data_IF_701780667108
#
_entry.id   IF_701780667108
#
_cell.length_a   1.000
_cell.length_b   1.000
_cell.length_c   1.000
_cell.angle_alpha   90.00
_cell.angle_beta   90.00
_cell.angle_gamma   90.00
#
_symmetry.space_group_name_H-M   'P 1'
#
loop_
_entity.id
_entity.type
_entity.pdbx_description
1 polymer ?
#
# COMPACT_ATOMS: atom_id res chain seq x y z
N UNK A 1 -46.38 12.94 38.14
CA UNK A 1 -45.55 13.40 37.18
C UNK A 1 -45.08 12.71 36.72
N UNK A 2 -45.47 13.07 35.41
CA UNK A 2 -45.68 12.01 34.18
C UNK A 2 -44.22 12.00 33.44
N UNK A 3 -42.77 10.99 33.50
CA UNK A 3 -41.92 10.69 32.86
C UNK A 3 -42.07 10.73 31.53
N UNK A 4 -41.83 11.53 30.58
CA UNK A 4 -42.05 11.61 29.45
C UNK A 4 -40.14 10.90 29.16
N UNK A 5 -39.78 9.76 28.45
CA UNK A 5 -38.98 9.14 28.09
C UNK A 5 -38.40 9.63 27.60
N UNK A 6 -36.78 9.58 27.90
CA UNK A 6 -35.69 11.18 27.31
C UNK A 6 -35.29 10.40 26.07
N UNK A 7 -35.84 10.86 24.56
CA UNK A 7 -34.70 10.11 23.44
C UNK A 7 -33.56 10.16 23.44
N UNK A 8 -32.99 9.26 23.73
CA UNK A 8 -31.63 8.76 23.70
C UNK A 8 -31.20 9.16 22.27
N UNK A 9 -30.55 10.47 21.75
CA UNK A 9 -29.98 11.13 20.68
C UNK A 9 -28.86 9.68 20.00
N UNK A 10 -29.28 9.14 19.06
CA UNK A 10 -28.19 8.21 18.98
C UNK A 10 -26.63 8.85 18.25
N UNK A 11 -25.74 8.23 19.18
CA UNK A 11 -24.73 8.42 18.89
C UNK A 11 -24.62 8.70 17.49
N UNK A 12 -23.37 9.70 17.47
CA UNK A 12 -23.20 10.53 16.41
C UNK A 12 -22.78 9.52 15.16
N UNK A 13 -21.86 8.42 15.37
CA UNK A 13 -20.90 7.53 14.78
C UNK A 13 -22.29 6.60 14.16
N UNK A 14 -23.19 5.99 14.84
CA UNK A 14 -24.47 5.67 14.66
C UNK A 14 -24.80 6.60 13.34
N UNK A 15 -25.06 7.04 13.65
CA UNK A 15 -25.81 8.34 12.40
C UNK A 15 -25.28 8.25 11.19
N UNK A 16 -23.90 8.41 11.20
CA UNK A 16 -22.39 7.86 10.16
C UNK A 16 -23.03 7.00 9.53
N UNK A 17 -23.01 5.36 10.46
CA UNK A 17 -23.35 4.12 9.45
C UNK A 17 -25.22 4.40 9.01
N UNK A 18 -26.05 4.93 9.49
CA UNK A 18 -27.59 5.46 8.69
C UNK A 18 -27.22 6.07 7.91
N UNK A 19 -26.52 7.19 7.92
CA UNK A 19 -26.65 7.68 6.68
C UNK A 19 -25.93 7.08 5.44
N UNK A 20 -25.25 5.64 5.36
CA UNK A 20 -24.92 5.16 4.63
C UNK A 20 -26.24 4.04 3.80
N UNK A 21 -27.08 3.72 4.05
CA UNK A 21 -27.86 3.29 3.72
C UNK A 21 -28.55 3.02 2.27
N UNK A 22 -28.64 4.07 1.59
CA UNK A 22 -29.01 4.39 0.20
C UNK A 22 -27.96 3.51 -0.86
N UNK A 23 -26.76 3.74 -0.23
CA UNK A 23 -25.47 3.00 -1.04
C UNK A 23 -25.62 1.62 -1.14
N UNK A 24 -26.34 0.98 0.06
CA UNK A 24 -26.90 -0.67 -0.34
C UNK A 24 -27.81 -0.87 -0.89
N UNK A 25 -28.78 0.21 -1.52
CA UNK A 25 -29.43 -0.29 -2.79
C UNK A 25 -28.99 -1.25 -3.66
N UNK A 26 -29.05 -1.92 -4.21
CA UNK A 26 -28.60 -3.18 -5.58
C UNK A 26 -26.99 -3.32 -5.00
N UNK A 27 -26.57 -3.62 -3.75
CA UNK A 27 -24.95 -4.04 -3.43
C UNK A 27 -25.59 -5.47 -3.19
N UNK A 28 -26.48 -5.86 -3.30
CA UNK A 28 -26.77 -7.56 -2.37
C UNK A 28 -26.59 -7.96 -1.28
N UNK A 29 -26.47 -6.95 -0.47
CA UNK A 29 -26.21 -7.10 1.11
C UNK A 29 -27.45 -6.66 1.97
N UNK A 30 -28.25 -6.97 2.78
CA UNK A 30 -29.23 -6.45 3.67
C UNK A 30 -28.29 -5.74 4.76
N UNK A 31 -28.06 -4.02 4.58
CA UNK A 31 -28.04 -3.37 5.55
C UNK A 31 -28.08 -3.09 6.57
N UNK A 32 -29.33 -3.96 7.00
CA UNK A 32 -29.67 -3.57 8.59
C UNK A 32 -28.96 -4.76 9.46
N UNK A 33 -28.44 -6.24 8.95
CA UNK A 33 -27.40 -6.92 8.72
C UNK A 33 -26.31 -5.97 9.02
N UNK A 34 -25.67 -5.64 8.15
CA UNK A 34 -24.33 -4.87 7.84
C UNK A 34 -24.13 -3.85 9.07
N UNK A 35 -25.15 -3.23 9.47
CA UNK A 35 -25.00 -1.90 10.53
C UNK A 35 -24.65 -2.70 11.96
N UNK A 36 -25.50 -3.56 11.86
CA UNK A 36 -25.52 -4.81 13.18
C UNK A 36 -24.03 -5.32 13.56
N UNK A 37 -23.38 -5.87 12.56
CA UNK A 37 -21.85 -6.29 12.21
C UNK A 37 -20.79 -5.25 12.23
N UNK A 38 -21.45 -4.12 11.30
CA UNK A 38 -20.53 -3.13 12.14
C UNK A 38 -20.31 -2.34 13.26
N UNK A 39 -21.62 -2.41 13.89
CA UNK A 39 -21.51 -2.13 15.49
C UNK A 39 -20.77 -2.86 16.44
N UNK A 40 -20.92 -4.02 16.00
CA UNK A 40 -20.14 -5.21 16.88
C UNK A 40 -18.45 -5.34 16.55
N UNK A 41 -18.38 -4.92 15.47
CA UNK A 41 -16.83 -4.95 15.18
C UNK A 41 -16.30 -3.64 15.99
N UNK A 42 -17.15 -2.20 16.01
CA UNK A 42 -16.79 -1.53 16.49
C UNK A 42 -16.93 -1.14 18.38
N UNK A 43 -18.05 -1.97 18.61
CA UNK A 43 -17.93 -2.31 19.95
C UNK A 43 -16.80 -2.75 20.75
N UNK A 44 -16.16 -4.24 20.18
CA UNK A 44 -15.40 -5.21 20.66
C UNK A 44 -14.11 -4.29 20.19
N UNK A 45 -13.67 -3.32 19.36
CA UNK A 45 -12.69 -2.63 19.18
C UNK A 45 -12.32 -1.14 19.69
N UNK A 46 -12.42 -0.53 21.06
CA UNK A 46 -12.00 0.36 21.95
C UNK A 46 -11.36 1.87 20.63
N UNK A 47 -10.38 1.24 20.29
CA UNK A 47 -9.43 2.47 19.37
C UNK A 47 -10.16 2.59 18.15
N UNK A 48 -10.75 1.33 17.37
CA UNK A 48 -11.40 1.26 16.27
C UNK A 48 -12.66 2.44 16.63
N UNK A 49 -13.19 2.43 17.56
CA UNK A 49 -14.84 3.04 18.33
C UNK A 49 -14.23 4.04 18.25
N UNK A 50 -12.94 4.62 19.09
CA UNK A 50 -12.69 5.82 19.18
C UNK A 50 -12.45 6.49 17.71
N UNK A 51 -11.68 6.06 16.86
CA UNK A 51 -11.85 6.54 15.55
C UNK A 51 -12.75 6.78 14.90
N UNK A 52 -14.00 6.00 15.10
CA UNK A 52 -15.20 6.09 14.62
C UNK A 52 -15.99 7.31 14.95
N UNK A 53 -15.53 7.67 16.81
CA UNK A 53 -16.60 8.93 16.95
C UNK A 53 -15.54 10.30 16.56
N UNK A 54 -14.43 10.31 16.11
CA UNK A 54 -13.89 11.28 16.45
C UNK A 54 -13.35 11.50 14.91
N UNK A 55 -13.60 10.83 13.62
CA UNK A 55 -14.22 10.94 12.77
C UNK A 55 -15.24 10.38 11.74
N UNK A 56 -16.45 10.52 12.43
CA UNK A 56 -17.72 9.43 12.02
C UNK A 56 -17.68 9.91 9.81
N UNK A 57 -17.26 10.41 9.17
CA UNK A 57 -16.88 10.90 8.11
C UNK A 57 -16.21 9.87 7.40
N UNK A 58 -14.92 8.95 8.19
CA UNK A 58 -14.36 8.27 7.91
C UNK A 58 -15.14 6.65 7.84
N UNK A 59 -15.97 6.86 8.79
CA UNK A 59 -16.61 5.64 9.22
C UNK A 59 -17.91 4.82 7.76
N UNK A 60 -18.30 6.17 7.52
CA UNK A 60 -19.26 6.68 6.64
C UNK A 60 -18.88 6.10 5.12
N UNK A 61 -17.54 6.96 5.22
CA UNK A 61 -16.56 6.02 3.69
C UNK A 61 -16.91 4.47 3.73
N UNK A 62 -16.14 4.16 4.85
CA UNK A 62 -15.58 2.91 5.02
C UNK A 62 -17.41 1.92 4.74
N UNK A 63 -18.40 2.65 5.33
CA UNK A 63 -19.45 1.56 4.48
C UNK A 63 -19.99 1.74 3.05
N UNK A 64 -19.42 3.04 2.75
CA UNK A 64 -20.14 3.05 0.83
C UNK A 64 -19.25 2.08 0.44
N UNK A 65 -17.88 1.76 0.91
CA UNK A 65 -16.83 0.73 0.32
C UNK A 65 -17.37 -0.52 0.47
N UNK A 66 -18.22 -1.04 1.59
CA UNK A 66 -18.65 -2.26 1.81
C UNK A 66 -19.91 -2.87 0.81
N UNK A 67 -20.71 -1.69 0.80
CA UNK A 67 -21.77 -1.72 -0.33
C UNK A 67 -21.06 -1.24 -1.29
N UNK A 68 -20.23 -0.84 -2.23
CA UNK A 68 -19.63 -0.86 -3.15
C UNK A 68 -19.17 -2.34 -4.12
N UNK A 69 -18.30 -2.86 -3.08
CA UNK A 69 -17.85 -4.06 -3.13
C UNK A 69 -18.60 -5.48 -2.74
N UNK A 70 -19.62 -5.17 -2.28
CA UNK A 70 -20.78 -6.12 -1.54
C UNK A 70 -20.31 -7.18 -0.72
N UNK A 71 -18.94 -6.79 -0.02
CA UNK A 71 -19.11 -7.85 0.90
C UNK A 71 -19.27 -7.23 1.96
N UNK A 72 -19.76 -8.15 2.76
CA UNK A 72 -20.51 -8.52 4.10
C UNK A 72 -19.50 -8.03 5.10
N UNK A 73 -19.73 -7.47 6.32
CA UNK A 73 -18.61 -7.31 7.64
C UNK A 73 -18.96 -8.71 8.74
N UNK A 74 -19.68 -9.72 7.91
CA UNK A 74 -20.42 -10.89 8.82
C UNK A 74 -19.27 -11.63 9.36
N UNK A 75 -18.31 -11.84 10.98
CA UNK A 75 -17.31 -12.07 10.96
C UNK A 75 -17.18 -13.58 11.09
N UNK A 76 -18.90 -14.31 11.04
CA UNK A 76 -18.35 -15.84 10.62
C UNK A 76 -17.85 -15.94 9.37
N UNK A 77 -18.08 -15.37 8.11
CA UNK A 77 -17.63 -15.33 6.86
C UNK A 77 -16.26 -14.61 6.70
N UNK A 78 -15.74 -13.85 7.33
CA UNK A 78 -14.34 -12.96 7.15
C UNK A 78 -13.88 -12.48 5.93
N UNK A 79 -14.99 -11.73 5.25
CA UNK A 79 -14.54 -11.35 4.19
C UNK A 79 -13.89 -10.16 4.16
N UNK A 80 -14.61 -9.25 5.35
CA UNK A 80 -13.93 -7.72 5.22
C UNK A 80 -14.20 -7.19 6.30
N UNK A 81 -13.32 -6.40 6.94
CA UNK A 81 -13.22 -5.64 8.49
C UNK A 81 -13.34 -4.55 8.54
N UNK A 82 -13.82 -3.67 9.58
CA UNK A 82 -13.22 -2.14 9.56
C UNK A 82 -12.42 -2.30 10.53
N UNK A 83 -11.25 -1.63 9.86
CA UNK A 83 -10.10 -1.52 10.65
C UNK A 83 -9.92 0.09 11.02
N UNK A 84 -9.25 0.66 12.39
CA UNK A 84 -8.25 1.83 11.80
C UNK A 84 -6.99 1.85 11.74
N UNK A 85 -7.37 2.48 11.01
CA UNK A 85 -5.78 2.19 10.14
C UNK A 85 -5.10 4.56 10.20
N UNK A 86 -4.11 4.53 10.02
CA UNK A 86 -3.06 5.97 9.92
C UNK A 86 -1.73 5.28 8.88
N UNK A 87 -2.55 6.54 8.00
CA UNK A 87 -1.92 6.70 6.70
C UNK A 87 -0.39 7.02 6.50
N UNK A 88 -0.49 7.73 7.27
CA UNK A 88 0.57 9.11 7.12
C UNK A 88 0.99 9.43 8.74
N UNK A 89 1.95 9.24 8.74
CA UNK A 89 2.52 10.36 10.42
C UNK A 89 1.74 11.21 10.84
N UNK A 90 1.50 11.85 9.97
CA UNK A 90 0.85 13.94 10.24
C UNK A 90 -0.23 13.32 9.95
N UNK A 91 -0.96 12.50 10.12
CA UNK A 91 -2.36 11.96 9.66
C UNK A 91 -3.48 11.19 10.74
N UNK A 92 -4.33 11.66 10.77
CA UNK A 92 -5.96 11.49 12.02
C UNK A 92 -6.01 9.33 11.62
N UNK A 93 -5.86 9.34 12.64
CA UNK A 93 -6.34 7.57 11.95
C UNK A 93 -7.89 7.69 11.25
N UNK A 94 -8.25 6.73 10.13
CA UNK A 94 -9.41 6.84 9.90
C UNK A 94 -9.86 5.18 9.85
N UNK A 95 -11.36 5.33 10.13
CA UNK A 95 -11.90 3.68 9.62
C UNK A 95 -12.01 3.32 8.12
N UNK A 96 -11.28 2.31 7.72
CA UNK A 96 -11.15 1.59 6.08
C UNK A 96 -11.57 0.38 6.43
N UNK A 97 -11.99 0.02 5.05
CA UNK A 97 -12.24 -1.05 4.84
C UNK A 97 -10.60 -2.26 4.38
N UNK A 98 -10.54 -2.88 4.88
CA UNK A 98 -9.43 -4.42 4.86
C UNK A 98 -10.65 -5.41 4.37
N UNK A 99 -10.23 -5.69 3.10
CA UNK A 99 -10.95 -6.84 2.51
C UNK A 99 -9.76 -8.26 2.82
N UNK A 100 -10.38 -9.12 3.20
CA UNK A 100 -9.44 -10.30 3.44
C UNK A 100 -8.72 -10.74 2.13
N UNK A 101 -8.12 -12.25 2.41
CA UNK A 101 -7.56 -12.74 1.27
C UNK A 101 -8.87 -13.60 0.54
N UNK A 102 -9.61 -14.04 1.35
CA UNK A 102 -11.08 -14.56 1.77
C UNK A 102 -11.89 -13.58 0.91
N UNK A 103 -11.88 -12.51 0.81
CA UNK A 103 -12.93 -11.55 0.35
C UNK A 103 -12.55 -11.03 -0.79
N UNK A 104 -11.03 -11.07 -1.34
CA UNK A 104 -10.73 -10.68 -2.40
C UNK A 104 -10.74 -11.78 -2.85
N UNK A 105 -10.55 -13.50 -3.06
CA UNK A 105 -11.27 -14.28 -3.74
C UNK A 105 -12.80 -14.63 -3.93
N UNK A 106 -13.73 -14.18 -3.19
CA UNK A 106 -14.71 -14.12 -2.96
C UNK A 106 -15.30 -13.21 -4.26
N UNK A 107 -14.70 -11.86 -4.33
CA UNK A 107 -15.04 -11.18 -5.23
C UNK A 107 -14.76 -11.86 -6.64
N UNK A 108 -13.55 -12.12 -6.77
CA UNK A 108 -12.97 -12.78 -7.80
C UNK A 108 -14.16 -14.03 -8.41
N UNK A 109 -14.57 -15.09 -7.65
CA UNK A 109 -15.36 -16.03 -8.03
C UNK A 109 -16.92 -15.26 -8.60
N UNK A 110 -17.24 -14.43 -7.21
CA UNK A 110 -18.54 -13.88 -7.79
C UNK A 110 -18.49 -13.44 -9.02
N UNK A 111 -17.18 -12.19 -9.26
CA UNK A 111 -17.69 -11.28 -10.51
C UNK A 111 -17.18 -12.38 -11.64
N UNK A 112 -17.09 -13.63 -11.61
CA UNK A 112 -16.36 -14.56 -12.80
C UNK A 112 -15.28 -14.53 -13.44
N UNK A 113 -14.29 -13.93 -12.63
CA UNK A 113 -13.05 -13.20 -12.94
C UNK A 113 -11.88 -14.65 -12.73
N UNK A 114 -12.66 -15.37 -11.78
CA UNK A 114 -11.65 -16.76 -11.72
C UNK A 114 -12.83 -17.94 -11.12
N UNK A 115 -12.57 -19.15 -11.07
CA UNK A 115 -13.31 -20.04 -10.56
C UNK A 115 -13.18 -20.48 -8.86
N UNK A 116 -11.95 -20.39 -8.67
CA UNK A 116 -11.23 -20.44 -7.68
C UNK A 116 -9.91 -19.93 -7.33
N UNK A 117 -9.20 -19.58 -6.35
CA UNK A 117 -8.26 -19.67 -6.00
C UNK A 117 -7.96 -19.97 -4.49
N UNK A 118 -6.35 -20.90 -4.70
CA UNK A 118 -5.77 -21.51 -3.43
C UNK A 118 -4.30 -20.53 -2.91
N UNK A 119 -4.03 -19.95 -2.02
CA UNK A 119 -2.49 -20.02 -1.79
C UNK A 119 -2.04 -21.06 -0.58
N UNK A 120 -0.56 -21.52 -1.14
CA UNK A 120 -0.43 -22.92 -0.42
C UNK A 120 1.28 -22.11 0.47
N UNK A 121 2.06 -22.22 1.61
CA UNK A 121 3.04 -22.56 1.71
C UNK A 121 3.78 -23.42 1.06
N UNK A 122 5.58 -22.94 0.68
CA UNK A 122 6.32 -23.69 0.72
C UNK A 122 7.09 -24.00 1.49
N UNK A 123 8.03 -25.21 1.91
CA UNK A 123 8.72 -25.14 2.95
C UNK A 123 10.25 -25.85 2.84
N UNK A 124 11.16 -25.95 3.40
CA UNK A 124 12.68 -26.25 2.80
C UNK A 124 12.20 -27.94 2.48
N UNK A 125 11.61 -28.73 3.38
CA UNK A 125 11.65 -29.76 3.13
C UNK A 125 10.50 -30.06 2.44
N UNK A 126 9.69 -29.45 1.71
CA UNK A 126 8.77 -30.03 0.66
C UNK A 126 9.80 -29.63 -0.88
N UNK A 127 9.30 -31.28 -1.91
CA UNK A 127 9.21 -30.92 -3.39
C UNK A 127 8.27 -30.22 -4.17
N UNK A 128 9.22 -28.92 -4.42
CA UNK A 128 8.63 -27.98 -5.25
C UNK A 128 9.12 -27.94 -6.51
N UNK A 129 8.40 -27.37 -7.58
CA UNK A 129 8.76 -27.18 -9.28
C UNK A 129 7.75 -26.54 -10.01
N UNK A 130 8.18 -25.24 -9.77
CA UNK A 130 7.47 -24.34 -10.57
C UNK A 130 7.31 -24.27 -11.49
N UNK A 131 6.53 -24.21 -12.79
CA UNK A 131 6.29 -24.60 -14.13
C UNK A 131 6.26 -23.41 -15.20
N UNK A 132 5.90 -22.47 -14.20
CA UNK A 132 5.84 -21.22 -14.95
C UNK A 132 4.11 -20.63 -14.31
N UNK A 133 3.97 -19.29 -14.87
CA UNK A 133 2.94 -18.66 -14.67
C UNK A 133 1.48 -19.26 -15.05
N UNK A 134 1.51 -20.16 -16.20
CA UNK A 134 0.13 -20.59 -16.81
C UNK A 134 -0.24 -22.10 -16.89
N UNK A 135 0.73 -22.77 -15.59
CA UNK A 135 0.85 -24.42 -15.37
C UNK A 135 1.06 -24.47 -13.88
N UNK A 136 -0.03 -25.45 -13.63
CA UNK A 136 -0.20 -25.95 -12.15
C UNK A 136 1.59 -26.34 -11.62
N UNK A 137 2.16 -25.64 -10.52
CA UNK A 137 3.25 -26.19 -9.80
C UNK A 137 3.49 -27.56 -9.57
N UNK A 138 4.16 -28.43 -9.49
CA UNK A 138 4.58 -29.92 -8.67
C UNK A 138 4.54 -29.91 -7.18
N UNK A 139 3.72 -29.66 -6.07
CA UNK A 139 4.12 -29.04 -4.78
C UNK A 139 3.80 -30.88 -4.58
N UNK A 140 5.01 -31.89 -3.55
CA UNK A 140 4.62 -32.91 -3.22
C UNK A 140 5.20 -32.37 -1.72
N UNK A 141 4.49 -32.69 -0.81
CA UNK A 141 4.73 -32.69 0.43
C UNK A 141 3.87 -33.26 1.46
N UNK A 142 4.41 -33.64 2.73
CA UNK A 142 3.33 -34.53 3.92
C UNK A 142 2.63 -33.52 4.77
N UNK A 143 1.62 -33.39 4.58
CA UNK A 143 0.71 -32.54 5.19
C UNK A 143 0.47 -32.93 6.38
N UNK A 144 0.73 -33.61 6.91
CA UNK A 144 0.82 -34.21 8.22
C UNK A 144 2.21 -34.20 9.19
N UNK A 145 3.10 -33.98 8.48
CA UNK A 145 4.31 -33.62 8.98
C UNK A 145 4.75 -32.26 9.90
N UNK A 146 5.05 -32.57 10.75
CA UNK A 146 5.61 -31.33 11.61
C UNK A 146 7.04 -31.18 11.73
N UNK A 147 7.92 -32.10 10.22
CA UNK A 147 9.47 -31.70 9.86
C UNK A 147 9.78 -30.96 8.78
N UNK A 148 8.54 -30.10 8.56
CA UNK A 148 8.48 -29.55 6.90
C UNK A 148 9.95 -28.76 6.66
N UNK A 149 10.46 -27.98 7.87
CA UNK A 149 11.34 -27.38 7.99
C UNK A 149 10.90 -25.48 7.69
N UNK A 150 11.75 -24.79 7.63
CA UNK A 150 11.30 -23.28 7.32
C UNK A 150 10.59 -23.10 6.24
N UNK A 151 10.03 -22.13 6.06
CA UNK A 151 9.05 -21.63 4.87
C UNK A 151 10.03 -20.76 3.97
N UNK A 152 10.05 -21.29 3.12
CA UNK A 152 11.07 -20.95 1.59
C UNK A 152 10.09 -19.85 0.95
N UNK A 153 8.79 -20.11 0.92
CA UNK A 153 7.79 -19.38 -0.26
C UNK A 153 6.63 -19.78 -0.40
N UNK A 154 5.85 -19.68 -1.32
CA UNK A 154 4.77 -19.79 -1.23
C UNK A 154 3.84 -19.73 -2.78
N UNK A 155 3.01 -19.86 -3.29
CA UNK A 155 2.22 -19.69 -4.36
C UNK A 155 0.60 -19.41 -4.33
N UNK A 156 0.00 -18.98 -5.11
CA UNK A 156 -0.98 -18.89 -5.07
C UNK A 156 -1.82 -19.22 -6.97
N UNK A 157 -2.38 -20.13 -6.57
CA UNK A 157 -3.05 -21.05 -8.20
C UNK A 157 -4.47 -20.61 -8.02
N UNK A 158 -4.60 -19.49 -9.00
CA UNK A 158 -5.94 -19.57 -9.62
C UNK A 158 -6.50 -20.23 -11.11
N UNK A 159 -7.79 -20.68 -11.08
CA UNK A 159 -8.24 -21.54 -12.08
C UNK A 159 -9.18 -20.02 -12.78
N UNK A 160 -8.82 -20.06 -14.05
CA UNK A 160 -9.71 -18.99 -15.25
C UNK A 160 -10.92 -19.66 -15.66
N UNK A 161 -12.18 -19.55 -15.87
CA UNK A 161 -13.66 -19.53 -16.28
C UNK A 161 -13.46 -19.91 -17.80
N UNK A 162 -12.57 -19.45 -18.69
CA UNK A 162 -12.25 -19.91 -19.77
C UNK A 162 -11.58 -21.52 -19.96
N UNK A 163 -11.12 -22.33 -18.37
CA UNK A 163 -10.05 -23.28 -18.22
C UNK A 163 -8.56 -22.31 -18.42
N UNK A 164 -7.51 -23.36 -18.03
CA UNK A 164 -6.17 -22.56 -17.67
C UNK A 164 -6.10 -22.39 -16.41
N UNK A 165 -4.97 -22.18 -15.40
CA UNK A 165 -4.41 -21.38 -14.47
C UNK A 165 -3.49 -20.28 -14.82
N UNK A 166 -3.49 -19.14 -13.78
CA UNK A 166 -2.53 -18.54 -13.26
C UNK A 166 -1.87 -18.74 -11.82
N UNK A 167 -0.66 -18.72 -11.69
CA UNK A 167 0.17 -18.48 -10.93
C UNK A 167 1.32 -17.50 -10.63
N UNK A 168 1.08 -17.66 -9.10
CA UNK A 168 1.79 -16.71 -8.50
C UNK A 168 2.61 -16.95 -7.69
N UNK A 169 4.11 -17.27 -7.97
CA UNK A 169 4.93 -17.73 -6.89
C UNK A 169 5.59 -16.37 -5.87
N UNK A 170 5.69 -16.97 -5.30
CA UNK A 170 6.24 -15.43 -4.07
C UNK A 170 7.78 -16.39 -3.07
N UNK A 171 9.05 -15.78 -3.12
CA UNK A 171 9.86 -15.56 -2.06
C UNK A 171 9.52 -15.44 -1.04
N UNK A 172 9.69 -16.05 0.34
CA UNK A 172 9.97 -15.66 1.74
C UNK A 172 10.48 -14.25 1.84
N UNK A 173 11.52 -13.84 1.14
CA UNK A 173 12.39 -12.54 1.28
C UNK A 173 11.80 -11.69 0.56
N UNK A 174 10.66 -11.80 -0.31
CA UNK A 174 9.82 -10.87 -0.80
C UNK A 174 8.19 -10.66 0.24
N UNK A 175 7.90 -11.15 0.71
CA UNK A 175 7.13 -11.52 1.68
C UNK A 175 7.79 -10.74 3.03
N UNK A 176 8.72 -10.98 3.43
CA UNK A 176 9.06 -10.49 4.08
C UNK A 176 9.32 -8.72 4.57
N UNK A 177 9.92 -8.10 3.26
CA UNK A 177 9.95 -6.99 2.66
C UNK A 177 8.03 -5.98 2.84
N UNK A 178 7.01 -7.12 2.49
CA UNK A 178 5.63 -6.60 2.74
C UNK A 178 5.49 -6.05 4.02
N UNK A 179 6.57 -7.48 5.03
CA UNK A 179 6.38 -7.73 6.35
C UNK A 179 7.03 -6.12 7.40
N UNK A 180 7.55 -6.24 6.71
CA UNK A 180 9.02 -5.02 7.37
C UNK A 180 8.42 -3.35 7.03
N UNK A 181 7.38 -3.24 6.05
CA UNK A 181 6.62 -1.91 5.90
C UNK A 181 5.97 -1.90 7.45
N UNK A 182 5.23 -2.77 7.99
CA UNK A 182 4.42 -2.99 8.59
C UNK A 182 4.58 -2.03 10.24
N UNK A 183 4.24 -1.00 10.37
CA UNK A 183 4.23 -0.44 11.81
C UNK A 183 3.93 -1.45 13.15
N UNK A 184 3.05 -1.95 13.20
CA UNK A 184 2.64 -2.35 13.96
C UNK A 184 3.81 -4.05 14.41
N UNK A 185 4.52 -4.14 13.22
CA UNK A 185 5.55 -5.29 13.25
C UNK A 185 6.30 -4.83 13.70
N UNK A 186 7.05 -3.93 13.24
CA UNK A 186 8.07 -2.77 13.69
C UNK A 186 8.32 -2.51 15.27
N UNK A 187 6.77 -2.61 15.91
CA UNK A 187 6.53 -2.55 17.32
C UNK A 187 6.22 -3.62 18.23
N UNK A 188 6.40 -5.06 17.37
CA UNK A 188 6.73 -6.35 18.19
C UNK A 188 4.98 -6.26 18.03
N UNK A 189 4.14 -6.29 17.57
CA UNK A 189 2.39 -6.85 17.29
C UNK A 189 1.74 -6.53 16.33
N UNK A 190 0.55 -7.49 16.44
CA UNK A 190 -0.29 -7.78 15.36
C UNK A 190 -0.04 -8.80 14.63
N UNK A 191 -1.02 -8.61 13.40
CA UNK A 191 -1.08 -9.91 12.41
C UNK A 191 0.57 -10.47 12.25
N UNK A 192 1.41 -9.95 11.47
CA UNK A 192 2.55 -10.43 11.40
C UNK A 192 3.25 -11.49 12.63
N UNK A 193 2.63 -10.69 13.55
CA UNK A 193 3.45 -11.73 14.83
C UNK A 193 2.91 -12.94 15.42
N UNK A 194 1.55 -12.51 15.22
CA UNK A 194 0.17 -13.65 15.70
C UNK A 194 -0.11 -14.57 14.77
N UNK A 195 -0.15 -13.98 13.55
CA UNK A 195 -0.37 -14.84 12.35
C UNK A 195 0.36 -14.81 11.09
N UNK A 196 1.56 -14.97 11.26
CA UNK A 196 2.41 -14.68 10.15
C UNK A 196 2.29 -15.25 8.64
N UNK A 197 1.98 -16.82 8.97
CA UNK A 197 1.83 -17.67 7.60
C UNK A 197 0.07 -17.07 7.39
N UNK A 198 -0.70 -16.95 7.71
CA UNK A 198 -1.81 -15.87 7.15
C UNK A 198 -1.78 -14.74 6.23
N UNK A 199 -0.49 -13.87 7.10
CA UNK A 199 -0.24 -12.52 6.39
C UNK A 199 0.54 -12.97 5.23
N UNK A 200 1.71 -13.77 5.44
CA UNK A 200 2.40 -14.86 3.91
C UNK A 200 1.37 -14.67 3.10
N UNK A 201 -0.14 -16.11 2.96
CA UNK A 201 -1.49 -16.12 2.26
C UNK A 201 -1.75 -14.97 1.78
N UNK A 202 -2.22 -13.93 2.86
CA UNK A 202 -2.92 -12.64 2.54
C UNK A 202 -1.97 -12.50 0.90
N UNK A 203 -0.64 -11.52 1.64
CA UNK A 203 0.67 -10.88 0.12
C UNK A 203 0.45 -12.00 -0.78
N UNK A 204 0.65 -13.72 -1.42
CA UNK A 204 0.47 -14.02 -2.35
C UNK A 204 -1.00 -14.00 -3.09
N UNK A 205 -1.94 -14.01 -2.22
CA UNK A 205 -3.25 -13.74 -3.17
C UNK A 205 -3.22 -12.29 -3.71
N UNK A 206 -2.92 -11.03 -2.71
CA UNK A 206 -2.97 -10.03 -3.22
C UNK A 206 -2.37 -9.76 -4.57
N UNK A 207 -1.26 -10.41 -4.27
CA UNK A 207 0.08 -9.87 -5.70
C UNK A 207 -0.70 -11.06 -6.96
N UNK A 208 -1.25 -12.44 -7.17
CA UNK A 208 -2.24 -12.75 -7.91
C UNK A 208 -3.22 -12.34 -8.60
N UNK A 209 -3.75 -11.40 -7.50
CA UNK A 209 -5.49 -11.10 -8.22
C UNK A 209 -5.34 -9.92 -9.08
N UNK A 210 -3.78 -9.19 -9.43
CA UNK A 210 -3.67 -8.09 -9.72
C UNK A 210 -3.40 -8.86 -11.52
N UNK A 211 -3.54 -9.75 -11.92
CA UNK A 211 -3.73 -11.19 -12.71
C UNK A 211 -4.95 -11.45 -13.56
N UNK A 212 -5.89 -11.27 -12.38
CA UNK A 212 -7.24 -11.86 -12.38
C UNK A 212 -7.76 -10.77 -13.48
N UNK A 213 -8.68 -11.46 -14.49
CA UNK A 213 -9.76 -10.75 -15.59
C UNK A 213 -10.18 -9.16 -14.64
N UNK A 214 -9.98 -8.50 -15.21
CA UNK A 214 -10.95 -7.41 -14.12
C UNK A 214 -12.42 -6.86 -15.23
N UNK A 215 -12.91 -8.27 -15.31
CA UNK A 215 -14.49 -8.11 -15.81
C UNK A 215 -15.60 -7.72 -15.60
N UNK A 216 -15.31 -6.57 -13.98
CA UNK A 216 -16.23 -6.04 -13.18
C UNK A 216 -16.35 -4.57 -13.04
N UNK A 217 -16.77 -3.65 -12.24
CA UNK A 217 -16.46 -2.68 -11.99
C UNK A 217 -16.70 -2.76 -10.16
N UNK A 218 -16.70 -4.02 -9.75
CA UNK A 218 -17.11 -4.43 -8.12
C UNK A 218 -15.15 -4.89 -7.87
N UNK A 219 -14.66 -5.77 -8.83
CA UNK A 219 -13.52 -6.14 -8.48
C UNK A 219 -12.89 -5.18 -8.95
N UNK A 220 -12.61 -4.13 -9.82
CA UNK A 220 -11.72 -3.10 -10.05
C UNK A 220 -11.58 -1.90 -8.53
N UNK A 221 -13.24 -1.91 -7.77
CA UNK A 221 -13.00 -1.06 -6.99
C UNK A 221 -12.58 -1.85 -5.48
N UNK A 222 -12.62 -3.17 -5.74
CA UNK A 222 -11.86 -3.84 -4.49
C UNK A 222 -10.64 -3.73 -4.56
N UNK A 223 -10.04 -4.07 -5.43
CA UNK A 223 -8.25 -3.57 -5.83
C UNK A 223 -7.89 -2.06 -5.84
N UNK A 224 -8.84 -0.79 -6.31
CA UNK A 224 -8.16 0.48 -5.78
C UNK A 224 -8.29 0.62 -4.17
N UNK A 225 -9.68 0.12 -3.42
CA UNK A 225 -9.42 0.12 -2.22
C UNK A 225 -7.97 -0.40 -1.48
N UNK A 226 -7.94 -1.56 -1.69
CA UNK A 226 -6.68 -2.56 -1.36
C UNK A 226 -5.30 -1.53 -1.95
N UNK A 227 -5.16 -1.12 -3.06
CA UNK A 227 -4.26 -0.65 -3.14
C UNK A 227 -3.63 0.75 -2.81
N UNK A 228 -5.03 2.02 -3.47
CA UNK A 228 -4.76 3.64 -3.42
C UNK A 228 -5.20 3.41 -1.39
N UNK A 229 -6.54 3.03 -0.94
CA UNK A 229 -7.47 3.66 0.28
C UNK A 229 -6.40 3.28 1.17
N UNK A 230 -6.12 1.68 1.14
CA UNK A 230 -5.66 0.93 2.18
C UNK A 230 -3.72 1.23 2.52
N UNK A 231 -3.19 1.68 1.59
CA UNK A 231 -1.57 1.71 1.23
C UNK A 231 -1.12 0.67 1.41
N UNK A 232 -1.51 -0.05 1.27
CA UNK A 232 -1.26 -1.41 1.28
C UNK A 232 -0.31 -2.37 0.13
N UNK A 233 -0.69 -1.22 -1.13
CA UNK A 233 -0.07 -2.02 -2.49
C UNK A 233 1.36 -2.28 -2.41
N UNK A 234 1.70 -2.81 -3.28
CA UNK A 234 3.43 -2.91 -3.76
C UNK A 234 3.91 -1.98 -4.13
N UNK A 235 2.61 -0.71 -4.91
CA UNK A 235 3.17 0.87 -5.11
C UNK A 235 3.88 1.56 -4.14
N UNK A 236 3.74 1.02 -2.96
CA UNK A 236 4.61 1.81 -1.34
C UNK A 236 6.28 1.38 -1.81
N UNK A 237 6.49 -0.01 -2.08
CA UNK A 237 7.60 -0.75 -2.49
C UNK A 237 7.72 -0.30 -3.33
N UNK A 238 7.47 0.12 -4.66
CA UNK A 238 7.69 1.07 -6.04
C UNK A 238 8.15 2.50 -5.45
N UNK A 239 7.51 2.72 -4.85
CA UNK A 239 7.62 4.29 -4.11
C UNK A 239 8.87 4.22 -3.04
N UNK A 240 9.14 3.02 -2.58
CA UNK A 240 10.80 2.68 -1.85
C UNK A 240 11.61 2.27 -2.41
N UNK A 241 11.34 2.59 -3.99
CA UNK A 241 12.80 2.69 -4.52
C UNK A 241 13.56 4.57 -3.98
N UNK A 242 14.54 3.97 -3.38
CA UNK A 242 15.28 4.71 -2.40
C UNK A 242 15.42 6.13 -2.82
N UNK A 243 14.99 7.11 -2.25
CA UNK A 243 14.92 8.20 -2.37
C UNK A 243 16.64 8.44 -2.17
N UNK A 244 17.05 9.08 -3.36
CA UNK A 244 18.72 8.92 -3.19
C UNK A 244 19.14 9.22 -1.51
N UNK A 245 19.87 9.01 -0.77
CA UNK A 245 20.45 9.37 0.90
C UNK A 245 20.55 10.78 0.93
N UNK A 246 19.84 11.67 1.26
CA UNK A 246 20.14 12.78 1.30
C UNK A 246 21.43 13.71 1.10
N UNK A 247 21.90 14.04 -0.02
CA UNK A 247 23.72 14.13 0.04
C UNK A 247 23.81 14.58 1.01
N UNK A 248 25.13 14.84 1.97
CA UNK A 248 25.96 15.59 2.71
C UNK A 248 25.85 16.75 2.77
N UNK A 249 26.09 17.35 4.30
CA UNK A 249 26.19 18.90 3.67
C UNK A 249 27.15 19.36 3.04
N UNK A 250 27.26 20.15 1.91
CA UNK A 250 28.44 20.66 1.06
C UNK A 250 29.88 20.97 1.61
N UNK A 251 30.73 20.67 1.39
CA UNK A 251 32.20 20.44 2.13
C UNK A 251 32.32 21.93 2.16
N UNK A 252 33.18 22.50 2.52
CA UNK A 252 34.22 23.71 1.89
C UNK A 252 35.17 23.24 0.66
N UNK A 253 35.49 24.59 0.18
CA UNK A 253 35.77 24.36 -1.31
C UNK A 253 37.09 23.55 -0.99
N UNK A 254 38.40 23.93 -0.06
CA UNK A 254 39.48 23.41 0.08
C UNK A 254 39.64 22.11 0.23
N UNK A 255 38.63 21.39 0.50
CA UNK A 255 38.31 19.97 0.96
C UNK A 255 37.87 19.18 -0.24
N UNK A 256 37.34 19.85 -1.39
CA UNK A 256 37.29 19.17 -2.57
C UNK A 256 38.21 19.01 -3.64
N UNK A 257 38.69 18.02 -4.59
CA UNK A 257 39.53 18.06 -5.28
C UNK A 257 39.33 18.74 -6.33
N UNK A 258 40.97 19.25 -6.43
CA UNK A 258 40.85 20.55 -7.75
C UNK A 258 40.37 19.77 -8.88
N UNK A 259 40.50 18.86 -9.46
CA UNK A 259 39.91 18.28 -10.48
C UNK A 259 38.75 18.18 -10.82
N UNK A 260 37.74 18.35 -9.40
CA UNK A 260 36.34 18.40 -9.28
C UNK A 260 35.81 20.03 -9.32
N UNK A 261 36.61 20.69 -9.00
CA UNK A 261 36.30 22.06 -8.72
C UNK A 261 36.40 22.64 -10.17
N UNK A 262 37.30 22.01 -11.03
CA UNK A 262 38.08 22.64 -12.04
C UNK A 262 36.73 22.33 -13.19
N UNK A 263 35.99 20.95 -13.09
CA UNK A 263 34.81 20.35 -14.00
C UNK A 263 33.76 21.20 -13.58
N UNK A 264 32.91 21.53 -12.01
CA UNK A 264 32.07 21.72 -11.84
C UNK A 264 32.19 23.38 -12.44
N UNK A 265 33.09 23.78 -12.16
CA UNK A 265 33.49 25.49 -12.71
C UNK A 265 32.83 25.52 -14.27
N UNK A 266 33.73 24.60 -15.58
CA UNK A 266 33.40 24.68 -16.74
C UNK A 266 31.67 24.04 -16.70
N UNK A 267 31.25 23.07 -15.91
CA UNK A 267 29.85 22.43 -16.48
C UNK A 267 29.07 23.76 -15.95
N UNK A 268 29.02 24.70 -14.73
CA UNK A 268 28.58 25.85 -14.27
C UNK A 268 28.75 27.23 -15.79
N UNK A 269 29.78 27.25 -15.85
CA UNK A 269 29.60 28.52 -16.52
C UNK A 269 29.11 28.04 -17.98
N UNK A 270 28.86 26.88 -18.19
CA UNK A 270 28.01 26.17 -19.84
C UNK A 270 26.64 26.75 -19.59
N UNK A 271 26.57 26.21 -18.29
CA UNK A 271 25.56 26.24 -17.66
C UNK A 271 24.14 27.59 -17.83
N UNK A 272 25.31 28.46 -17.30
CA UNK A 272 25.17 29.68 -17.42
C UNK A 272 24.64 30.49 -18.81
N UNK A 273 25.74 30.08 -19.67
CA UNK A 273 25.90 30.86 -21.07
C UNK A 273 24.76 29.97 -21.50
N UNK A 274 24.13 28.80 -21.27
CA UNK A 274 23.09 28.51 -22.23
C UNK A 274 21.78 28.33 -21.55
N UNK A 275 21.57 28.91 -20.11
CA UNK A 275 20.32 28.35 -19.65
C UNK A 275 19.72 27.37 -19.61
N UNK A 276 20.75 26.11 -18.82
CA UNK A 276 20.40 24.74 -18.99
C UNK A 276 20.99 24.12 -17.81
N UNK A 277 20.40 24.35 -16.71
CA UNK A 277 20.48 24.48 -15.24
C UNK A 277 20.26 23.26 -15.21
N UNK A 278 19.19 22.45 -15.62
CA UNK A 278 18.69 21.21 -15.16
C UNK A 278 19.47 19.56 -16.17
N UNK A 279 20.17 20.02 -17.40
CA UNK A 279 20.92 19.22 -18.02
C UNK A 279 22.49 19.03 -16.97
N UNK A 280 22.32 20.41 -16.61
CA UNK A 280 24.42 20.12 -16.03
C UNK A 280 24.11 19.45 -14.89
N UNK A 281 22.47 19.65 -14.30
CA UNK A 281 22.81 18.81 -12.97
C UNK A 281 22.52 17.26 -13.41
N UNK A 282 22.06 17.08 -14.27
CA UNK A 282 22.14 15.69 -14.38
C UNK A 282 23.83 14.94 -14.74
N UNK A 283 24.23 16.18 -15.73
CA UNK A 283 25.84 15.97 -15.99
C UNK A 283 26.83 15.85 -15.09
N UNK A 284 26.63 16.32 -13.63
CA UNK A 284 27.01 16.73 -12.46
C UNK A 284 27.15 15.24 -11.60
N UNK A 285 25.38 14.64 -11.58
CA UNK A 285 25.26 13.16 -10.65
C UNK A 285 25.76 11.89 -11.83
N UNK A 286 25.40 12.16 -12.71
CA UNK A 286 26.49 11.07 -13.87
C UNK A 286 28.23 11.22 -13.77
N UNK A 287 28.54 12.14 -13.22
CA UNK A 287 30.12 12.40 -13.24
C UNK A 287 30.56 12.19 -11.83
N UNK A 288 30.26 13.02 -11.07
CA UNK A 288 30.69 13.30 -9.85
C UNK A 288 30.69 11.95 -9.01
N UNK A 289 30.96 10.97 -8.69
CA UNK A 289 30.37 9.74 -7.67
C UNK A 289 30.57 10.15 -6.52
N UNK A 290 31.29 10.97 -5.58
CA UNK A 290 31.46 11.41 -4.31
C UNK A 290 30.35 11.55 -4.13
N UNK A 291 29.68 11.70 -3.02
CA UNK A 291 29.01 12.44 -2.66
C UNK A 291 28.97 14.05 -1.85
N UNK A 292 30.17 13.89 -1.30
CA UNK A 292 30.55 15.06 -0.30
C UNK A 292 31.05 16.14 -1.93
N UNK A 293 31.83 15.15 -3.10
CA UNK A 293 31.76 16.57 -3.63
C UNK A 293 30.94 16.78 -5.40
N UNK A 294 29.76 16.21 -4.98
CA UNK A 294 28.62 16.28 -5.61
C UNK A 294 27.68 17.23 -4.47
N UNK A 295 27.95 16.92 -3.75
CA UNK A 295 26.67 18.07 -2.28
C UNK A 295 27.43 19.55 -3.27
N UNK A 296 29.28 19.43 -2.84
CA UNK A 296 29.31 21.16 -3.53
C UNK A 296 29.26 21.27 -4.73
N UNK A 297 29.20 20.29 -5.43
CA UNK A 297 28.93 20.38 -6.77
C UNK A 297 27.59 20.83 -7.32
N UNK A 298 26.04 20.46 -6.72
CA UNK A 298 25.49 21.15 -6.95
C UNK A 298 24.59 22.44 -6.35
N UNK A 299 25.41 22.76 -4.81
CA UNK A 299 25.30 23.98 -4.07
C UNK A 299 26.06 25.06 -4.75
N UNK A 300 26.73 25.13 -6.04
CA UNK A 300 28.00 26.17 -6.57
C UNK A 300 26.28 26.03 -8.11
N UNK A 301 26.03 24.58 -8.53
CA UNK A 301 24.65 25.00 -9.50
C UNK A 301 23.69 26.26 -9.11
N UNK A 302 23.09 25.51 -8.24
CA UNK A 302 22.21 26.69 -7.58
C UNK A 302 22.61 28.30 -7.47
N UNK A 303 23.49 28.56 -6.46
CA UNK A 303 23.78 29.54 -6.00
C UNK A 303 24.32 30.16 -7.78
N UNK A 304 24.88 29.89 -8.48
CA UNK A 304 24.76 30.19 -10.16
C UNK A 304 23.70 30.38 -10.35
N UNK A 305 22.68 29.74 -10.31
CA UNK A 305 21.26 29.83 -10.63
C UNK A 305 20.62 31.08 -10.41
N UNK A 306 20.78 31.34 -8.77
CA UNK A 306 20.23 32.44 -8.25
C UNK A 306 20.49 33.72 -8.29
N UNK A 307 21.97 33.67 -8.80
CA UNK A 307 23.04 35.09 -9.47
C UNK A 307 22.43 35.69 -10.67
N UNK A 308 22.32 34.18 -11.64
CA UNK A 308 21.77 34.92 -12.72
C UNK A 308 20.10 35.46 -13.04
N UNK A 309 19.07 34.40 -11.70
CA UNK A 309 18.02 35.00 -11.86
C UNK A 309 18.20 36.25 -11.12
N UNK A 310 18.84 36.35 -10.24
CA UNK A 310 18.99 37.98 -9.78
C UNK A 310 19.28 39.00 -10.93
N UNK A 311 20.35 38.79 -11.55
CA UNK A 311 20.69 40.19 -12.73
C UNK A 311 19.75 40.01 -13.67
N UNK A 312 18.73 38.97 -14.52
CA UNK A 312 17.90 39.28 -15.13
C UNK A 312 16.79 40.39 -14.00
N UNK A 313 16.57 39.90 -13.02
CA UNK A 313 15.52 41.41 -12.45
C UNK A 313 15.85 42.20 -12.83
N UNK A 314 17.29 43.22 -11.98
CA UNK A 314 17.76 44.47 -12.18
C UNK A 314 17.67 44.49 -13.60
N UNK A 315 17.97 44.30 -14.81
CA UNK A 315 17.51 44.49 -15.94
C UNK A 315 16.73 44.87 -16.20
N UNK A 316 15.50 44.37 -15.65
CA UNK A 316 14.32 44.40 -16.28
C UNK A 316 13.58 45.95 -15.55
N UNK A 317 14.35 45.70 -14.21
CA UNK A 317 13.30 47.41 -13.29
C UNK A 317 14.51 48.66 -13.99
N UNK A 318 15.54 48.58 -14.84
CA UNK A 318 16.52 49.91 -15.23
C UNK A 318 16.26 49.49 -17.28
N UNK A 319 15.07 49.01 -17.45
CA UNK A 319 14.61 49.19 -18.97
C UNK A 319 13.61 49.79 -19.19
#
# INVERSE_FOLDING_TARGET
>A
MTHTPQVVKPAQWHQAIESSKEKFSGSGLDFKQEQIFATQQLMNNSYLLDVAKNNPSSLRLAMYNVAAVGLTLNPNQGLAYLVPRRLRRNEDAKVMLDISYRGLIAIGVETGAIRWAKAELVYENDEFTYKGPADKPDHKCDPFSTDRGAIRGGYCLAELPSGGVLVEAMSKADMDKIRDVSEAFKKGFGPWVDWAEQMMLKSIVKRASKWWPMSTPRMARALQILNEENGEGLAVLANNVVSPAALPAPPPRDEVSIAVQNTVKQLVDRAVQQNAFEACKEVMESRIKQPAELAWALDELEKARTECNSDISDQAVNS
#
